data_IF_091615452402
#
_entry.id   IF_091615452402
#
_cell.length_a   1.000
_cell.length_b   1.000
_cell.length_c   1.000
_cell.angle_alpha   90.00
_cell.angle_beta   90.00
_cell.angle_gamma   90.00
#
_symmetry.space_group_name_H-M   'P 1'
#
loop_
_entity.id
_entity.type
_entity.pdbx_description
1 polymer ?
#
# COMPACT_ATOMS: atom_id res chain seq x y z
N UNK A 1 -55.50 18.57 -15.14
CA UNK A 1 -54.95 19.49 -14.91
C UNK A 1 -55.51 19.49 -13.23
N UNK A 2 -54.52 20.17 -12.56
CA UNK A 2 -53.17 20.61 -11.99
C UNK A 2 -52.47 19.84 -11.27
N UNK A 3 -51.30 19.75 -11.38
CA UNK A 3 -50.03 18.97 -10.77
C UNK A 3 -49.84 20.21 -9.78
N UNK A 4 -49.33 20.29 -8.84
CA UNK A 4 -48.72 20.89 -7.57
C UNK A 4 -47.60 20.20 -7.16
N UNK A 5 -46.50 21.51 -7.38
CA UNK A 5 -45.40 20.58 -7.00
C UNK A 5 -44.63 21.10 -5.51
N UNK A 6 -43.67 20.44 -5.12
CA UNK A 6 -43.23 21.08 -3.89
C UNK A 6 -41.95 21.44 -4.50
N UNK A 7 -40.94 22.31 -3.60
CA UNK A 7 -39.66 22.99 -4.34
C UNK A 7 -38.53 21.67 -3.79
N UNK A 8 -37.25 21.93 -4.78
CA UNK A 8 -36.15 21.02 -3.94
C UNK A 8 -35.49 22.00 -3.68
N UNK A 9 -35.13 20.87 -2.36
CA UNK A 9 -34.00 21.97 -1.85
C UNK A 9 -32.70 21.48 -2.07
N UNK A 10 -31.74 22.06 -3.31
CA UNK A 10 -30.78 21.91 -3.71
C UNK A 10 -29.58 22.31 -2.52
N UNK A 11 -29.44 20.06 -2.29
CA UNK A 11 -28.11 20.31 -1.34
C UNK A 11 -26.90 20.35 -2.44
N UNK A 12 -26.47 21.31 -2.26
CA UNK A 12 -24.98 22.07 -2.67
C UNK A 12 -24.10 21.20 -1.96
N UNK A 13 -23.48 20.15 -2.83
CA UNK A 13 -22.40 19.41 -2.42
C UNK A 13 -20.80 20.39 -2.24
N UNK A 14 -19.97 20.32 -1.12
CA UNK A 14 -19.03 21.00 -1.24
C UNK A 14 -17.87 20.20 -2.00
N UNK A 15 -17.20 21.12 -2.96
CA UNK A 15 -16.38 21.04 -3.80
C UNK A 15 -14.70 20.75 -3.50
N UNK A 16 -14.47 19.64 -3.72
CA UNK A 16 -12.81 19.53 -3.27
C UNK A 16 -11.73 20.73 -3.77
N UNK A 17 -10.96 20.42 -3.56
CA UNK A 17 -9.80 21.41 -4.16
C UNK A 17 -9.30 20.23 -5.04
N UNK A 18 -9.17 20.48 -6.42
CA UNK A 18 -8.14 19.44 -7.26
C UNK A 18 -6.69 20.40 -6.62
N UNK A 19 -5.81 19.52 -5.90
CA UNK A 19 -4.27 20.35 -5.77
C UNK A 19 -3.26 19.66 -6.71
N UNK A 20 -3.46 19.75 -8.16
CA UNK A 20 -2.48 19.64 -8.76
C UNK A 20 -1.04 20.52 -8.49
N UNK A 21 -0.10 19.70 -7.85
CA UNK A 21 1.36 19.96 -7.99
C UNK A 21 2.14 19.38 -8.73
N UNK A 22 2.85 20.08 -9.88
CA UNK A 22 3.83 20.09 -10.92
C UNK A 22 5.02 19.98 -10.33
N UNK A 23 5.21 18.82 -10.58
CA UNK A 23 6.76 18.55 -9.41
C UNK A 23 7.95 18.65 -10.55
N UNK A 24 7.89 19.56 -11.60
CA UNK A 24 9.18 19.65 -12.17
C UNK A 24 9.48 20.91 -12.64
N UNK A 25 10.38 21.90 -11.66
CA UNK A 25 10.82 22.87 -11.74
C UNK A 25 12.28 23.15 -10.28
N UNK A 26 13.02 22.22 -10.46
CA UNK A 26 13.59 23.19 -9.11
C UNK A 26 15.01 23.49 -10.32
N UNK A 27 15.13 24.96 -10.33
CA UNK A 27 15.94 26.07 -10.69
C UNK A 27 17.03 25.93 -9.28
N UNK A 28 18.05 25.39 -9.45
CA UNK A 28 19.39 25.98 -8.00
C UNK A 28 19.26 27.44 -8.19
N UNK A 29 19.36 27.62 -6.82
CA UNK A 29 20.21 29.59 -6.69
C UNK A 29 20.62 29.29 -5.11
N UNK A 30 21.56 29.04 -4.86
CA UNK A 30 23.22 29.81 -4.06
C UNK A 30 22.43 30.45 -2.52
N UNK A 31 23.63 29.84 -1.34
CA UNK A 31 23.54 30.42 -0.22
C UNK A 31 23.27 32.26 -0.11
N UNK A 32 22.39 32.50 1.42
CA UNK A 32 22.73 33.08 2.55
C UNK A 32 22.43 33.10 3.37
N UNK A 33 23.14 33.34 4.52
CA UNK A 33 22.93 33.90 5.93
C UNK A 33 21.40 34.24 6.41
N UNK A 34 20.71 33.52 7.54
CA UNK A 34 20.37 34.47 7.98
C UNK A 34 20.68 33.93 10.06
N UNK A 35 21.33 34.71 9.96
CA UNK A 35 21.13 34.73 12.19
C UNK A 35 21.32 33.98 13.38
N UNK A 36 22.14 34.01 14.07
CA UNK A 36 22.47 33.55 15.52
C UNK A 36 21.14 34.57 16.37
N UNK A 37 20.33 34.17 16.91
CA UNK A 37 19.61 34.63 18.25
C UNK A 37 20.60 34.02 19.75
N UNK A 38 20.84 34.45 20.28
CA UNK A 38 21.45 34.68 21.67
C UNK A 38 20.68 35.45 22.68
N UNK A 39 20.23 34.72 23.90
CA UNK A 39 19.80 35.50 25.17
C UNK A 39 20.81 34.56 25.84
N UNK A 40 21.41 35.46 26.91
CA UNK A 40 22.27 34.80 27.78
C UNK A 40 21.48 35.07 29.34
N UNK A 41 21.77 33.94 29.72
CA UNK A 41 22.18 34.38 31.70
C UNK A 41 23.05 32.92 32.61
N UNK A 42 23.70 32.92 32.42
CA UNK A 42 24.49 31.76 32.92
C UNK A 42 24.33 31.93 34.93
N UNK A 43 24.17 30.87 35.75
CA UNK A 43 24.94 30.45 36.73
C UNK A 43 24.52 29.12 37.05
N UNK A 44 25.62 28.67 37.69
CA UNK A 44 25.88 26.78 37.99
C UNK A 44 25.53 26.65 39.14
N UNK A 45 26.35 25.10 39.60
CA UNK A 45 26.05 23.68 39.35
C UNK A 45 25.58 22.57 40.74
N UNK A 46 25.75 21.43 40.30
CA UNK A 46 25.55 20.27 41.24
C UNK A 46 23.87 19.68 42.04
N UNK A 47 23.77 18.64 40.86
CA UNK A 47 23.41 17.76 41.48
C UNK A 47 23.44 16.29 40.68
N UNK A 48 23.69 15.40 41.45
CA UNK A 48 23.66 13.90 40.39
C UNK A 48 22.46 13.93 40.26
N UNK A 49 22.29 13.49 38.52
CA UNK A 49 21.43 12.85 38.21
C UNK A 49 21.78 11.88 36.98
N UNK A 50 21.53 10.70 37.49
CA UNK A 50 21.70 9.19 37.46
C UNK A 50 21.66 9.17 35.63
N UNK A 51 22.75 8.60 35.62
CA UNK A 51 23.93 7.85 34.09
C UNK A 51 22.61 6.92 34.22
N UNK A 52 21.35 6.74 33.78
CA UNK A 52 20.43 5.40 33.37
C UNK A 52 19.84 6.16 31.93
N UNK A 53 20.44 6.74 31.18
CA UNK A 53 19.70 6.46 29.76
C UNK A 53 20.40 5.63 28.90
N UNK A 54 20.74 4.34 29.24
CA UNK A 54 20.22 3.32 28.19
C UNK A 54 19.73 3.57 27.25
N UNK A 55 20.63 4.03 26.20
CA UNK A 55 20.66 4.43 24.96
C UNK A 55 20.11 2.79 24.09
N UNK A 56 19.07 2.13 24.95
CA UNK A 56 18.63 1.32 23.90
C UNK A 56 17.74 1.94 22.72
N UNK A 57 19.04 2.28 21.32
CA UNK A 57 18.59 2.93 20.18
C UNK A 57 17.91 1.55 19.71
N UNK A 58 16.81 1.21 20.25
CA UNK A 58 15.76 0.05 19.36
C UNK A 58 16.06 0.80 18.31
N UNK A 59 16.34 0.38 17.04
CA UNK A 59 16.52 0.27 15.97
C UNK A 59 14.63 -0.58 16.28
N UNK A 60 13.89 0.39 16.19
CA UNK A 60 12.20 0.07 16.03
C UNK A 60 12.31 -0.14 14.57
N UNK A 61 12.37 -1.05 14.38
CA UNK A 61 12.02 -1.33 12.27
C UNK A 61 11.16 -1.02 12.35
N UNK A 62 11.05 0.24 11.17
CA UNK A 62 10.21 0.69 10.93
C UNK A 62 9.04 -0.26 10.19
N UNK A 63 7.44 -0.73 10.80
CA UNK A 63 7.21 -1.62 10.43
C UNK A 63 6.56 -1.61 8.72
N UNK A 64 6.51 -0.30 8.69
CA UNK A 64 5.26 0.29 7.61
C UNK A 64 6.55 0.54 6.03
N UNK A 65 7.82 0.50 6.61
CA UNK A 65 8.96 0.17 5.61
C UNK A 65 9.34 -1.63 5.15
N UNK A 66 9.01 -2.00 6.14
CA UNK A 66 8.84 -3.44 6.33
C UNK A 66 8.35 -4.08 5.44
N UNK A 67 6.82 -3.78 5.89
CA UNK A 67 5.72 -4.37 5.21
C UNK A 67 4.94 -4.08 3.74
N UNK A 68 5.96 -2.38 3.68
CA UNK A 68 5.70 -2.00 1.97
C UNK A 68 6.52 -2.97 1.00
N UNK A 69 7.65 -3.01 1.51
CA UNK A 69 8.85 -4.25 0.72
C UNK A 69 8.10 -5.56 0.41
N UNK A 70 7.75 -6.17 1.99
CA UNK A 70 7.19 -7.25 1.59
C UNK A 70 6.11 -7.52 0.82
N UNK A 71 5.17 -6.69 0.74
CA UNK A 71 4.02 -6.45 0.44
C UNK A 71 4.10 -6.43 -1.43
N UNK A 72 4.77 -5.44 -1.48
CA UNK A 72 5.45 -5.11 -2.89
C UNK A 72 6.62 -6.64 -3.60
N UNK A 73 6.96 -7.14 -3.08
CA UNK A 73 7.69 -8.64 -3.39
C UNK A 73 6.56 -9.30 -3.79
N UNK A 74 5.70 -9.83 -2.38
CA UNK A 74 4.48 -10.95 -2.55
C UNK A 74 3.63 -10.20 -3.85
N UNK A 75 3.60 -8.81 -3.90
CA UNK A 75 2.52 -8.64 -4.98
C UNK A 75 2.91 -9.24 -6.39
N UNK A 76 4.84 -8.67 -6.45
CA UNK A 76 5.08 -9.54 -7.80
C UNK A 76 5.06 -10.64 -7.62
N UNK A 77 5.56 -11.56 -6.65
CA UNK A 77 5.26 -13.10 -6.67
C UNK A 77 3.84 -13.88 -7.75
N UNK A 78 2.83 -12.72 -6.75
CA UNK A 78 1.06 -13.48 -6.75
C UNK A 78 1.57 -13.09 -8.83
N UNK A 79 1.74 -12.24 -9.08
CA UNK A 79 1.50 -11.77 -10.66
C UNK A 79 2.45 -12.95 -11.55
N UNK A 80 2.89 -13.23 -11.28
CA UNK A 80 4.31 -14.44 -11.77
C UNK A 80 3.58 -15.47 -11.96
N UNK A 81 2.73 -15.72 -10.24
CA UNK A 81 2.01 -16.97 -10.34
C UNK A 81 0.75 -16.85 -10.89
N UNK A 82 -0.25 -16.12 -11.33
CA UNK A 82 -1.57 -15.53 -12.20
C UNK A 82 -1.10 -15.83 -13.57
N UNK A 83 0.36 -15.37 -13.79
CA UNK A 83 0.85 -15.46 -15.24
C UNK A 83 1.36 -17.07 -15.58
N UNK A 84 1.63 -17.61 -14.57
CA UNK A 84 2.21 -19.18 -14.96
C UNK A 84 0.81 -20.10 -15.30
N UNK A 85 -0.19 -19.37 -14.46
CA UNK A 85 -1.27 -20.18 -14.36
C UNK A 85 -1.96 -20.34 -15.72
N UNK A 86 -2.24 -18.62 -16.29
CA UNK A 86 -2.44 -18.26 -17.49
C UNK A 86 -2.15 -19.02 -18.67
N UNK A 87 -0.36 -19.61 -18.42
CA UNK A 87 -0.08 -20.48 -19.72
C UNK A 87 -0.34 -21.17 -19.65
N UNK A 88 -0.39 -22.30 -18.20
CA UNK A 88 -1.27 -23.78 -18.15
C UNK A 88 -2.61 -23.77 -18.91
N UNK A 89 -3.77 -22.64 -18.37
CA UNK A 89 -4.84 -22.77 -19.17
C UNK A 89 -4.69 -22.86 -20.44
N UNK A 90 -3.88 -21.91 -21.08
CA UNK A 90 -3.55 -21.72 -22.35
C UNK A 90 -2.84 -23.39 -23.11
N UNK A 91 -1.89 -23.84 -22.59
CA UNK A 91 -1.58 -24.97 -22.90
C UNK A 91 -2.68 -26.12 -23.29
N UNK A 92 -3.27 -26.00 -22.31
CA UNK A 92 -4.89 -27.25 -21.69
C UNK A 92 -5.77 -26.94 -23.30
N UNK A 93 -5.68 -25.52 -23.20
CA UNK A 93 -6.21 -25.18 -24.58
C UNK A 93 -5.91 -25.67 -25.97
N UNK A 94 -5.08 -25.44 -26.01
CA UNK A 94 -4.46 -26.20 -27.28
C UNK A 94 -4.28 -27.64 -26.94
N UNK A 95 -3.92 -28.26 -25.72
CA UNK A 95 -3.85 -29.63 -26.20
C UNK A 95 -5.09 -30.35 -26.23
N UNK A 96 -6.44 -29.28 -25.82
CA UNK A 96 -8.16 -30.18 -25.99
C UNK A 96 -7.95 -30.01 -27.68
N UNK A 97 -7.49 -29.37 -28.52
CA UNK A 97 -7.84 -29.23 -29.53
C UNK A 97 -7.23 -30.24 -30.06
N UNK A 98 -6.06 -30.55 -30.11
CA UNK A 98 -5.08 -31.66 -30.34
C UNK A 98 -4.85 -33.12 -30.04
N UNK A 99 -5.77 -33.41 -28.90
CA UNK A 99 -5.85 -34.58 -28.71
C UNK A 99 -7.26 -34.71 -28.83
N UNK A 100 -7.38 -35.98 -29.63
CA UNK A 100 -9.13 -35.88 -29.52
C UNK A 100 -9.46 -37.51 -28.70
N UNK A 101 -8.22 -38.12 -28.44
CA UNK A 101 -8.34 -39.28 -27.23
C UNK A 101 -8.62 -38.95 -25.80
N UNK A 102 -8.22 -38.06 -25.08
CA UNK A 102 -8.25 -37.50 -23.96
C UNK A 102 -9.78 -37.71 -23.51
N UNK A 103 -10.46 -38.05 -22.45
CA UNK A 103 -11.42 -38.07 -21.54
C UNK A 103 -11.66 -36.76 -21.61
N UNK A 104 -13.02 -36.75 -22.13
CA UNK A 104 -13.71 -35.15 -21.94
C UNK A 104 -14.13 -34.47 -20.45
N UNK A 105 -14.56 -35.88 -19.90
CA UNK A 105 -14.83 -35.56 -18.22
C UNK A 105 -13.59 -35.08 -17.32
N UNK A 106 -12.48 -35.93 -17.49
CA UNK A 106 -11.14 -35.51 -16.73
C UNK A 106 -10.52 -33.78 -17.18
N UNK A 107 -10.94 -33.90 -18.92
CA UNK A 107 -10.25 -32.70 -18.86
C UNK A 107 -11.18 -31.44 -18.42
N UNK A 108 -12.41 -31.77 -18.42
CA UNK A 108 -13.27 -30.65 -17.77
C UNK A 108 -13.60 -30.22 -16.58
N UNK A 109 -13.01 -30.95 -15.45
CA UNK A 109 -12.98 -31.04 -14.57
C UNK A 109 -11.14 -30.66 -13.90
N UNK A 110 -10.71 -30.82 -14.71
CA UNK A 110 -8.78 -30.16 -14.39
C UNK A 110 -9.03 -28.33 -15.02
N UNK A 111 -9.99 -28.14 -16.14
CA UNK A 111 -9.89 -26.96 -16.78
C UNK A 111 -10.74 -26.12 -15.38
N UNK A 112 -11.80 -26.33 -14.67
CA UNK A 112 -12.30 -25.84 -13.62
C UNK A 112 -11.26 -25.61 -12.63
N UNK A 113 -10.62 -26.23 -12.03
CA UNK A 113 -9.41 -26.59 -11.20
C UNK A 113 -8.67 -25.41 -11.69
N UNK A 114 -8.53 -24.94 -12.34
CA UNK A 114 -7.35 -23.76 -12.93
C UNK A 114 -7.71 -22.87 -13.11
N UNK A 115 -9.31 -22.55 -13.97
CA UNK A 115 -10.31 -21.31 -13.92
C UNK A 115 -9.73 -20.50 -12.23
N UNK A 116 -10.70 -21.88 -11.49
CA UNK A 116 -11.09 -21.87 -9.78
C UNK A 116 -9.48 -20.71 -9.64
N UNK A 117 -8.06 -21.78 -9.79
CA UNK A 117 -7.12 -20.91 -9.43
C UNK A 117 -6.52 -19.31 -10.03
N UNK A 118 -7.07 -19.03 -11.47
CA UNK A 118 -7.02 -18.42 -11.82
C UNK A 118 -7.53 -17.04 -11.50
N UNK A 119 -9.11 -17.42 -10.74
CA UNK A 119 -9.83 -16.25 -10.09
C UNK A 119 -9.57 -16.04 -9.03
N UNK A 120 -8.70 -17.08 -7.61
CA UNK A 120 -8.18 -16.76 -6.55
C UNK A 120 -6.92 -15.95 -6.80
N UNK A 121 -5.41 -16.09 -7.77
CA UNK A 121 -4.61 -16.19 -8.39
C UNK A 121 -4.65 -14.12 -8.61
N UNK A 122 -5.85 -14.05 -8.87
CA UNK A 122 -6.25 -12.23 -9.51
C UNK A 122 -6.81 -11.86 -8.11
N UNK A 123 -7.86 -12.51 -7.17
CA UNK A 123 -7.90 -11.96 -6.13
C UNK A 123 -7.36 -11.32 -5.40
N UNK A 124 -6.24 -12.48 -4.97
CA UNK A 124 -4.92 -12.17 -4.10
C UNK A 124 -4.39 -10.89 -4.65
N UNK A 125 -4.03 -10.74 -5.92
CA UNK A 125 -2.94 -9.80 -6.70
C UNK A 125 -3.89 -8.33 -6.19
N UNK A 126 -5.49 -8.27 -6.48
CA UNK A 126 -6.02 -7.24 -6.26
C UNK A 126 -6.00 -6.81 -4.40
N UNK A 127 -6.49 -7.91 -3.91
CA UNK A 127 -5.69 -7.78 -2.09
C UNK A 127 -4.56 -7.35 -1.97
N UNK A 128 -3.94 -7.56 -2.12
CA UNK A 128 -2.19 -7.21 -2.14
C UNK A 128 -1.87 -5.88 -2.63
N UNK A 129 -2.81 -5.22 -3.55
CA UNK A 129 -2.70 -3.98 -4.16
C UNK A 129 -3.14 -3.05 -3.25
N UNK A 130 -4.17 -3.31 -2.73
CA UNK A 130 -5.11 -2.55 -1.74
C UNK A 130 -4.35 -2.19 -0.71
N UNK A 131 -4.06 -3.39 -0.01
CA UNK A 131 -2.70 -3.82 1.38
C UNK A 131 -1.61 -2.59 1.13
N UNK A 132 -0.88 -2.86 0.33
CA UNK A 132 0.39 -1.54 -0.52
C UNK A 132 -0.09 -0.47 -0.56
N UNK A 133 -1.50 0.01 -0.95
CA UNK A 133 -1.77 1.33 -1.17
C UNK A 133 -2.05 1.56 0.70
N UNK A 134 -2.51 0.91 1.36
CA UNK A 134 -2.85 1.27 2.43
C UNK A 134 -1.55 1.86 3.34
N UNK A 135 -0.57 1.13 3.13
CA UNK A 135 0.85 0.44 4.09
C UNK A 135 0.93 2.65 3.82
N UNK A 136 1.35 2.41 2.19
CA UNK A 136 1.98 3.58 1.56
C UNK A 136 1.23 4.94 1.66
N UNK A 137 -0.05 4.85 2.13
CA UNK A 137 -0.76 6.00 2.40
C UNK A 137 -0.46 6.38 3.95
N UNK A 138 -0.42 5.09 4.97
CA UNK A 138 0.03 5.26 6.52
C UNK A 138 1.58 5.87 6.60
N UNK A 139 2.65 5.69 5.40
CA UNK A 139 4.09 5.97 5.59
C UNK A 139 3.87 7.74 5.13
N UNK A 140 3.23 7.90 3.98
CA UNK A 140 2.74 9.49 3.60
C UNK A 140 2.58 9.90 4.79
N UNK A 141 1.33 9.93 5.36
CA UNK A 141 0.44 10.09 6.51
C UNK A 141 1.62 10.71 7.46
N UNK A 142 2.72 9.25 8.16
CA UNK A 142 3.52 9.97 9.14
C UNK A 142 4.23 10.85 8.87
N UNK A 143 4.71 10.82 7.57
CA UNK A 143 5.83 12.09 7.15
C UNK A 143 5.36 13.13 6.84
N UNK A 144 4.16 13.33 7.00
CA UNK A 144 3.18 14.32 7.17
C UNK A 144 2.76 14.73 8.99
N UNK A 145 3.11 14.23 9.55
CA UNK A 145 3.45 14.39 10.96
C UNK A 145 1.69 14.11 11.42
N UNK A 146 1.12 13.03 10.24
CA UNK A 146 -0.20 12.90 11.00
C UNK A 146 -0.14 11.17 12.10
N UNK A 147 -1.48 11.05 12.79
CA UNK A 147 -1.64 9.76 13.65
C UNK A 147 -1.67 8.86 12.58
N UNK A 148 -0.86 7.82 12.72
CA UNK A 148 -0.72 6.46 12.16
C UNK A 148 -0.65 5.24 13.26
N UNK A 149 -0.91 4.06 12.65
CA UNK A 149 -0.73 2.80 13.24
C UNK A 149 0.24 2.31 13.75
N UNK A 150 0.76 2.15 15.28
CA UNK A 150 2.42 1.61 15.71
C UNK A 150 3.02 0.48 15.58
N UNK A 151 1.68 -0.22 14.82
CA UNK A 151 1.87 -1.68 14.72
C UNK A 151 1.20 -1.71 13.28
N UNK A 152 1.89 -3.01 12.41
CA UNK A 152 0.96 -3.72 11.38
C UNK A 152 -0.28 -4.11 12.35
N UNK A 153 -1.88 -3.83 11.59
CA UNK A 153 -2.82 -4.92 12.00
C UNK A 153 -2.59 -6.25 11.69
N UNK A 154 -3.36 -6.92 12.51
CA UNK A 154 -3.25 -8.25 12.24
C UNK A 154 -3.64 -9.00 11.17
N UNK A 155 -4.47 -8.45 10.73
CA UNK A 155 -4.87 -8.71 9.18
C UNK A 155 -4.16 -8.56 7.70
N UNK A 156 -2.71 -7.78 8.21
CA UNK A 156 -1.55 -7.41 7.62
C UNK A 156 -0.49 -8.53 7.70
N UNK A 157 -0.51 -9.24 8.73
CA UNK A 157 0.20 -10.21 9.31
C UNK A 157 0.06 -11.42 8.62
N UNK A 158 -1.21 -11.57 8.18
CA UNK A 158 -1.43 -13.56 7.65
C UNK A 158 -0.68 -13.57 6.59
N UNK A 159 -0.08 -12.58 5.53
CA UNK A 159 0.40 -12.86 4.27
C UNK A 159 1.78 -13.35 4.11
N UNK A 160 2.65 -12.76 5.73
CA UNK A 160 3.87 -13.06 5.54
C UNK A 160 4.61 -14.85 5.76
N UNK A 161 4.51 -15.64 4.59
CA UNK A 161 4.69 -16.88 5.36
C UNK A 161 5.64 -17.47 3.85
#
# INVERSE_FOLDING_TARGET
MSRAQAPEEVATRPVAPEIYVNMYEVEKKDEEEVEAFWYGAQQDPISDQDEDEGTDYIEASDWLMEATVDLSQDLETSKKELDIIRLIIQEMDLQSRMDRHQTKLAQSSRFKIMKACREYSSSRCDLLRERLGQVQYWAQARMLGQQVPDKAPDEVRYFAH
#
